data_IF_625768738790
#
_entry.id   IF_625768738790
#
_cell.length_a   1.000
_cell.length_b   1.000
_cell.length_c   1.000
_cell.angle_alpha   90.00
_cell.angle_beta   90.00
_cell.angle_gamma   90.00
#
_symmetry.space_group_name_H-M   'P 1'
#
loop_
_entity.id
_entity.type
_entity.pdbx_description
1 polymer ?
#
# COMPACT_ATOMS: atom_id res chain seq x y z
N UNK A 1 9.51 -1.83 17.30
CA UNK A 1 9.49 -1.17 15.95
C UNK A 1 8.65 0.06 16.71
N UNK A 2 9.48 0.81 16.55
CA UNK A 2 8.74 2.12 16.91
C UNK A 2 8.56 3.00 15.87
N UNK A 3 6.88 3.28 15.47
CA UNK A 3 6.15 4.12 14.99
C UNK A 3 6.69 5.27 14.69
N UNK A 4 6.95 5.80 12.97
CA UNK A 4 7.16 7.08 12.86
C UNK A 4 6.53 8.12 13.73
N UNK A 5 6.76 8.65 15.20
CA UNK A 5 6.29 9.25 15.92
C UNK A 5 5.92 11.05 15.23
N UNK A 6 5.48 11.80 15.70
CA UNK A 6 4.83 12.81 15.11
C UNK A 6 5.85 13.40 14.13
N UNK A 7 7.09 13.58 14.26
CA UNK A 7 8.26 14.01 13.18
C UNK A 7 8.15 13.36 12.09
N UNK A 8 7.82 12.13 11.64
CA UNK A 8 7.83 11.56 10.43
C UNK A 8 6.35 11.91 9.76
N UNK A 9 4.92 11.99 10.81
CA UNK A 9 3.82 12.91 9.99
C UNK A 9 3.89 14.32 9.51
N UNK A 10 4.47 14.87 9.77
CA UNK A 10 4.98 16.75 9.88
C UNK A 10 5.73 16.55 8.62
N UNK A 11 6.78 16.14 8.36
CA UNK A 11 7.93 15.60 7.35
C UNK A 11 7.18 15.51 6.09
N UNK A 12 5.84 14.47 6.07
CA UNK A 12 5.43 14.23 4.90
C UNK A 12 4.09 14.79 4.45
N UNK A 13 3.37 15.68 5.82
CA UNK A 13 2.63 16.80 5.87
C UNK A 13 3.25 17.61 5.27
N UNK A 14 4.15 18.49 5.14
CA UNK A 14 4.26 19.78 4.57
C UNK A 14 4.82 19.61 3.17
N UNK A 15 4.84 18.32 2.29
CA UNK A 15 5.32 17.97 0.95
C UNK A 15 4.04 17.57 0.20
N UNK A 16 3.37 17.57 0.83
CA UNK A 16 1.77 16.57 0.09
C UNK A 16 0.69 16.89 0.71
N UNK A 17 0.51 17.89 1.36
CA UNK A 17 -1.07 18.32 1.84
C UNK A 17 -1.15 16.90 3.19
N UNK A 18 -0.08 16.52 3.60
CA UNK A 18 -0.80 15.72 4.70
C UNK A 18 -1.25 14.44 3.80
N UNK A 19 -1.93 14.04 2.48
CA UNK A 19 -1.81 12.55 1.89
C UNK A 19 -1.07 12.05 0.47
N UNK A 20 0.37 11.22 1.46
CA UNK A 20 0.73 10.89 0.64
C UNK A 20 0.23 9.45 0.04
N UNK A 21 0.08 9.48 -1.35
CA UNK A 21 -0.71 7.84 -2.00
C UNK A 21 0.78 7.25 -2.77
N UNK A 22 0.93 6.05 -2.17
CA UNK A 22 2.18 5.21 -2.74
C UNK A 22 1.40 4.03 -3.54
N UNK A 23 1.85 3.83 -4.48
CA UNK A 23 1.42 2.52 -5.54
C UNK A 23 2.56 2.04 -6.26
N UNK A 24 3.04 0.45 -5.75
CA UNK A 24 3.66 -0.64 -6.21
C UNK A 24 3.50 -1.55 -7.07
N UNK A 25 3.71 -1.33 -7.57
CA UNK A 25 3.53 -2.65 -8.84
C UNK A 25 4.18 -3.71 -8.88
N UNK A 26 3.41 -5.20 -8.68
CA UNK A 26 4.29 -6.21 -8.68
C UNK A 26 3.31 -7.49 -9.74
N UNK A 27 3.84 -8.40 -10.19
CA UNK A 27 3.06 -9.01 -11.47
C UNK A 27 3.11 -10.03 -9.90
N UNK A 28 3.34 -10.11 -8.79
CA UNK A 28 2.62 -11.36 -8.23
C UNK A 28 1.97 -10.90 -6.78
N UNK A 29 0.62 -11.09 -6.33
CA UNK A 29 0.17 -10.01 -5.37
C UNK A 29 0.22 -10.76 -4.15
N UNK A 30 -0.15 -12.15 -4.43
CA UNK A 30 -0.54 -13.03 -3.96
C UNK A 30 0.47 -13.59 -2.85
N UNK A 31 1.84 -13.38 -3.40
CA UNK A 31 3.27 -13.51 -2.72
C UNK A 31 3.33 -12.56 -1.34
N UNK A 32 3.09 -11.33 -2.42
CA UNK A 32 2.49 -10.07 -1.46
C UNK A 32 2.39 -9.99 -0.35
N UNK A 33 1.00 -10.72 -0.34
CA UNK A 33 -0.48 -10.47 0.52
C UNK A 33 0.15 -11.74 1.89
N UNK A 34 0.94 -12.78 1.22
CA UNK A 34 1.45 -13.88 2.52
C UNK A 34 3.02 -13.22 2.91
N UNK A 35 3.44 -12.60 2.56
CA UNK A 35 4.41 -12.04 3.16
C UNK A 35 3.56 -10.82 4.28
N UNK A 36 2.90 -10.00 3.93
CA UNK A 36 2.15 -9.24 4.49
C UNK A 36 1.51 -9.56 5.80
N UNK A 37 1.07 -10.60 5.80
CA UNK A 37 0.42 -11.63 6.68
C UNK A 37 1.40 -12.36 7.62
N UNK A 38 2.60 -12.71 7.26
CA UNK A 38 3.23 -13.21 7.88
C UNK A 38 4.13 -12.46 8.91
N UNK A 39 4.25 -11.21 8.67
CA UNK A 39 4.70 -9.74 9.27
C UNK A 39 3.59 -9.20 9.99
N UNK A 40 2.58 -10.02 10.12
CA UNK A 40 1.66 -8.98 10.94
C UNK A 40 1.11 -7.60 10.60
N UNK A 41 0.98 -7.39 9.37
CA UNK A 41 0.44 -6.19 8.40
C UNK A 41 -0.80 -6.38 8.11
N UNK A 42 -1.51 -5.33 8.98
CA UNK A 42 -3.20 -5.23 8.71
C UNK A 42 -3.25 -4.77 6.92
N UNK A 43 -3.72 -5.74 6.07
CA UNK A 43 -4.74 -4.84 4.93
C UNK A 43 -6.07 -4.34 5.03
N UNK A 44 -6.34 -3.36 4.39
CA UNK A 44 -7.27 -2.38 5.09
C UNK A 44 -8.58 -2.70 3.93
N UNK A 45 -7.95 -3.24 3.06
CA UNK A 45 -9.08 -3.61 1.82
C UNK A 45 -8.13 -4.05 1.00
N UNK A 46 -8.97 -5.11 -0.34
CA UNK A 46 -8.59 -5.71 -1.15
C UNK A 46 -9.45 -4.81 -2.44
N UNK A 47 -8.67 -4.97 -3.68
CA UNK A 47 -9.56 -4.70 -5.10
C UNK A 47 -9.61 -5.54 -6.03
N UNK A 48 -10.49 -6.37 -6.57
CA UNK A 48 -10.08 -7.31 -8.04
C UNK A 48 -11.26 -6.66 -9.12
N UNK A 49 -10.08 -6.16 -9.99
CA UNK A 49 -10.81 -5.66 -10.95
C UNK A 49 -10.29 -6.21 -12.69
N UNK A 50 -11.04 -5.88 -13.56
CA UNK A 50 -10.93 -6.57 -14.77
C UNK A 50 -9.61 -6.45 -15.01
N UNK A 51 -8.82 -5.33 -15.34
CA UNK A 51 -7.44 -5.29 -15.70
C UNK A 51 -6.04 -5.03 -14.30
N UNK A 52 -7.03 -5.37 -13.01
CA UNK A 52 -5.68 -5.44 -12.28
C UNK A 52 -6.24 -5.69 -10.59
N UNK A 53 -5.38 -6.23 -9.65
CA UNK A 53 -5.91 -6.25 -8.44
C UNK A 53 -5.43 -5.62 -7.46
N UNK A 54 -5.75 -5.21 -6.26
CA UNK A 54 -4.59 -4.55 -5.31
C UNK A 54 -5.14 -4.78 -3.98
N UNK A 55 -4.13 -4.54 -3.24
CA UNK A 55 -4.07 -4.19 -1.72
C UNK A 55 -3.95 -3.11 -1.04
N UNK A 56 -4.73 -2.65 -0.08
CA UNK A 56 -4.54 -1.35 0.42
C UNK A 56 -4.33 -1.75 1.95
N UNK A 57 -3.12 -0.82 2.13
CA UNK A 57 -1.89 -0.92 3.56
C UNK A 57 -2.34 0.81 4.40
N UNK A 58 -2.08 0.29 5.11
CA UNK A 58 -1.76 1.96 5.86
C UNK A 58 0.04 1.64 6.64
N UNK A 59 0.36 2.56 5.81
CA UNK A 59 1.66 3.20 6.36
C UNK A 59 1.78 4.04 7.41
N UNK A 60 2.87 3.29 8.07
CA UNK A 60 3.14 4.02 9.57
C UNK A 60 3.37 5.88 9.72
N UNK A 61 3.23 6.57 8.35
CA UNK A 61 3.30 7.82 8.54
C UNK A 61 1.77 8.58 8.12
N UNK A 62 0.05 7.07 8.25
CA UNK A 62 -0.91 7.86 8.04
C UNK A 62 -1.80 8.18 6.56
N UNK A 63 -0.37 7.66 5.66
CA UNK A 63 -0.60 7.59 4.24
C UNK A 63 -0.97 6.31 4.02
N UNK A 64 -1.38 6.12 2.26
CA UNK A 64 -2.41 5.10 1.79
C UNK A 64 -1.13 4.19 1.07
N UNK A 65 -0.52 3.18 1.30
CA UNK A 65 -0.24 2.51 0.54
C UNK A 65 -0.34 1.13 -0.49
N UNK A 66 -0.91 0.94 -1.92
CA UNK A 66 -1.38 0.22 -2.73
C UNK A 66 -0.28 -0.87 -3.43
N UNK A 67 -0.54 -1.69 -2.69
CA UNK A 67 0.08 -3.13 -3.75
C UNK A 67 -0.57 -3.41 -5.20
N UNK A 68 -0.25 -3.56 -6.11
CA UNK A 68 -1.00 -3.77 -7.38
C UNK A 68 -0.35 -4.87 -8.46
N UNK A 69 -1.40 -5.72 -8.64
CA UNK A 69 -1.05 -6.26 -10.12
C UNK A 69 -1.57 -5.86 -11.18
N UNK A 70 -1.16 -5.53 -12.32
CA UNK A 70 -1.50 -5.31 -13.57
C UNK A 70 -2.01 -6.67 -14.05
N UNK A 71 -3.39 -7.08 -14.61
CA UNK A 71 -3.96 -7.73 -15.68
C UNK A 71 -3.19 -7.25 -16.90
N UNK A 72 -2.79 -8.03 -18.10
CA UNK A 72 -2.68 -7.27 -19.05
C UNK A 72 -4.10 -7.54 -20.09
N UNK A 73 -4.30 -6.08 -20.88
CA UNK A 73 -5.33 -6.14 -21.28
C UNK A 73 -6.28 -6.65 -22.30
N UNK A 74 -7.69 -7.31 -22.03
CA UNK A 74 -8.13 -8.36 -22.40
C UNK A 74 -7.97 -7.47 -24.48
N UNK A 75 -7.50 -8.83 -25.76
CA UNK A 75 -6.92 -8.38 -26.47
C UNK A 75 -8.24 -7.92 -27.65
#
# INVERSE_FOLDING_TARGET
MAAAGDRGRELVGRRSGGRLLLVLYTPDLDTVRERLRRHGVRVRGVRDEADSRSLHLAGLCGNVIIAAELRAPAA
#
